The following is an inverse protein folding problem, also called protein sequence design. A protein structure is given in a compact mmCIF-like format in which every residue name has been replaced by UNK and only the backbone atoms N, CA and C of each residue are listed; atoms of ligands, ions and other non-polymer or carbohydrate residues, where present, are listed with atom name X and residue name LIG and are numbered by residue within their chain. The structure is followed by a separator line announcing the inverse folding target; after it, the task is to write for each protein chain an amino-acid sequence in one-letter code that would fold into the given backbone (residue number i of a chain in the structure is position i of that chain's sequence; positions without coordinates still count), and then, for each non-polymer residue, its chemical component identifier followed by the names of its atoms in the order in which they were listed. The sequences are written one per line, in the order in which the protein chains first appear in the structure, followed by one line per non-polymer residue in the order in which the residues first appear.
data_IF_300897339291
#
_entry.id   IF_300897339291
#
_cell.length_a   1.000
_cell.length_b   1.000
_cell.length_c   1.000
_cell.angle_alpha   90.00
_cell.angle_beta   90.00
_cell.angle_gamma   90.00
#
_symmetry.space_group_name_H-M   'P 1'
#
loop_
_entity.id
_entity.type
_entity.pdbx_description
1 polymer ?
#
# COMPACT_ATOMS: atom_id res chain seq x y z
N UNK A 1 10.32 -20.13 9.14
CA UNK A 1 11.81 -19.71 9.71
C UNK A 1 11.95 -18.60 9.82
N UNK A 2 12.62 -18.03 8.35
CA UNK A 2 13.38 -16.37 8.07
C UNK A 2 12.26 -15.53 8.38
N UNK A 3 11.14 -15.91 8.30
CA UNK A 3 9.72 -14.34 8.23
C UNK A 3 9.05 -15.05 9.68
N UNK A 4 9.17 -15.59 10.13
CA UNK A 4 9.32 -15.57 11.80
C UNK A 4 10.16 -14.80 13.11
N UNK A 5 11.12 -14.78 12.52
CA UNK A 5 12.59 -14.62 12.92
C UNK A 5 12.43 -13.17 13.09
N UNK A 6 12.05 -12.27 11.36
CA UNK A 6 12.25 -11.11 11.31
C UNK A 6 10.58 -10.48 11.58
N UNK A 7 9.59 -10.68 12.27
CA UNK A 7 8.44 -10.42 12.91
C UNK A 7 7.78 -9.66 12.05
N UNK A 8 7.57 -10.52 10.51
CA UNK A 8 6.83 -10.16 9.53
C UNK A 8 5.40 -11.15 9.30
N UNK A 9 4.43 -10.87 9.27
CA UNK A 9 3.23 -11.55 9.43
C UNK A 9 3.06 -11.80 7.83
N UNK A 10 2.96 -12.84 7.18
CA UNK A 10 2.52 -13.48 6.07
C UNK A 10 0.91 -13.31 5.82
N UNK A 11 0.84 -11.87 5.34
CA UNK A 11 -0.69 -11.27 5.17
C UNK A 11 -0.65 -12.02 3.28
N UNK A 12 -1.42 -12.80 2.50
CA UNK A 12 -1.66 -12.94 1.49
C UNK A 12 -2.68 -11.88 1.05
N UNK A 13 -2.39 -10.86 -0.17
CA UNK A 13 -1.60 -11.27 -1.01
C UNK A 13 -0.32 -10.47 -0.70
N UNK A 14 -0.14 -9.42 -0.40
CA UNK A 14 0.67 -8.38 0.47
C UNK A 14 2.12 -8.85 0.16
N UNK A 15 2.28 -9.60 1.25
CA UNK A 15 3.93 -10.20 2.10
C UNK A 15 4.13 -11.77 1.12
N UNK A 16 3.52 -12.30 0.25
CA UNK A 16 3.98 -13.31 -0.45
C UNK A 16 5.42 -13.74 -0.91
N UNK A 17 5.88 -12.55 -1.31
CA UNK A 17 7.03 -11.97 -1.70
C UNK A 17 8.12 -12.66 -0.72
N UNK A 18 7.96 -12.63 0.20
CA UNK A 18 8.65 -13.39 1.83
C UNK A 18 8.80 -14.93 1.89
N UNK A 19 7.99 -15.67 1.25
CA UNK A 19 7.74 -16.52 1.11
C UNK A 19 8.04 -17.44 -0.11
N UNK A 20 9.01 -16.78 -0.56
CA UNK A 20 9.51 -17.26 -2.33
C UNK A 20 10.99 -18.25 -1.54
N UNK A 21 11.94 -17.31 -0.56
CA UNK A 21 13.16 -18.53 -0.41
C UNK A 21 12.55 -19.63 0.72
N UNK A 22 11.02 -19.60 1.13
CA UNK A 22 10.30 -21.14 1.55
C UNK A 22 10.11 -22.02 0.57
N UNK A 23 9.26 -21.40 -0.35
CA UNK A 23 8.93 -22.29 -1.84
C UNK A 23 9.77 -23.37 -2.62
N UNK A 24 11.22 -23.18 -2.26
CA UNK A 24 11.95 -23.80 -3.06
C UNK A 24 12.17 -24.85 -1.72
N UNK A 25 11.99 -24.85 -0.52
CA UNK A 25 12.21 -26.00 0.29
C UNK A 25 11.12 -26.84 0.46
N UNK A 26 9.52 -26.15 0.20
CA UNK A 26 8.76 -26.75 -0.06
C UNK A 26 8.42 -27.57 -1.50
N UNK A 27 9.09 -27.18 -2.34
CA UNK A 27 8.86 -27.73 -3.57
C UNK A 27 9.86 -29.16 -3.44
N UNK A 28 10.83 -29.51 -2.69
CA UNK A 28 12.17 -30.09 -2.49
C UNK A 28 11.34 -31.10 -1.36
N UNK A 29 10.42 -30.84 -0.72
CA UNK A 29 10.06 -32.08 0.30
C UNK A 29 8.71 -32.46 -0.02
N UNK A 30 8.20 -31.19 -1.28
CA UNK A 30 7.01 -32.00 -1.57
C UNK A 30 7.41 -33.08 -3.10
N UNK A 31 8.21 -32.89 -3.52
CA UNK A 31 9.14 -33.99 -4.52
C UNK A 31 9.62 -35.05 -3.80
N UNK A 32 10.43 -34.79 -3.01
CA UNK A 32 10.57 -35.89 -2.09
C UNK A 32 9.34 -36.81 -1.51
N UNK A 33 8.41 -36.29 -1.32
CA UNK A 33 7.43 -37.44 -0.83
C UNK A 33 6.72 -37.84 -1.76
N UNK A 34 6.52 -37.35 -3.18
CA UNK A 34 5.84 -37.66 -4.49
C UNK A 34 7.12 -38.54 -4.52
N UNK A 35 7.86 -39.02 -5.03
CA UNK A 35 8.56 -39.63 -4.70
C UNK A 35 9.04 -41.17 -4.22
N UNK A 36 8.67 -40.87 -3.43
CA UNK A 36 8.13 -42.01 -2.51
C UNK A 36 7.23 -42.96 -2.65
N UNK A 37 6.29 -42.65 -3.52
CA UNK A 37 5.36 -43.54 -3.89
C UNK A 37 5.66 -44.70 -5.29
N UNK A 38 4.86 -45.37 -4.62
CA UNK A 38 5.28 -46.94 -5.74
C UNK A 38 4.72 -46.93 -7.03
N UNK A 39 3.37 -46.23 -6.67
CA UNK A 39 2.29 -46.16 -8.05
C UNK A 39 2.71 -45.02 -9.02
N UNK A 40 3.13 -44.79 -9.94
CA UNK A 40 3.01 -44.12 -10.90
C UNK A 40 2.13 -43.34 -11.67
N UNK A 41 0.81 -44.05 -11.54
CA UNK A 41 -0.53 -43.36 -11.86
C UNK A 41 -0.54 -42.22 -10.44
N UNK A 42 -0.65 -42.70 -9.69
CA UNK A 42 -0.77 -41.98 -8.34
C UNK A 42 0.04 -41.17 -8.38
N UNK A 43 1.41 -41.20 -8.25
CA UNK A 43 2.38 -40.13 -8.47
C UNK A 43 2.11 -38.83 -9.53
N UNK A 44 1.67 -39.39 -10.72
CA UNK A 44 1.35 -38.27 -12.00
C UNK A 44 0.34 -37.54 -11.83
N UNK A 45 -1.13 -38.50 -11.12
CA UNK A 45 -2.57 -37.70 -10.46
C UNK A 45 -2.11 -36.46 -9.83
N UNK A 46 -1.27 -37.01 -8.70
CA UNK A 46 -0.85 -35.91 -7.57
C UNK A 46 -0.18 -34.97 -7.93
N UNK A 47 0.81 -34.93 -8.90
CA UNK A 47 1.48 -34.12 -9.22
C UNK A 47 0.77 -33.19 -10.48
N UNK A 48 -0.28 -33.43 -10.90
CA UNK A 48 -1.08 -32.60 -11.99
C UNK A 48 -1.83 -31.79 -11.33
N UNK A 49 -2.33 -32.64 -9.94
CA UNK A 49 -3.27 -32.01 -9.10
C UNK A 49 -2.27 -30.67 -8.57
N UNK A 50 -1.41 -30.77 -7.84
CA UNK A 50 -0.54 -29.68 -7.31
C UNK A 50 -0.17 -28.77 -8.64
N UNK A 51 0.00 -28.94 -9.35
CA UNK A 51 0.32 -28.28 -10.62
C UNK A 51 -1.04 -27.40 -10.84
N UNK A 52 -1.97 -27.81 -11.32
CA UNK A 52 -3.37 -27.50 -11.55
C UNK A 52 -3.69 -26.32 -10.19
N UNK A 53 -3.70 -26.80 -8.74
CA UNK A 53 -3.39 -26.00 -7.48
C UNK A 53 -2.83 -24.31 -8.21
N UNK A 54 -1.72 -25.18 -8.03
CA UNK A 54 -0.39 -23.74 -7.98
C UNK A 54 -1.22 -22.64 -9.64
N UNK A 55 -1.58 -23.28 -10.41
CA UNK A 55 -2.00 -22.38 -11.81
C UNK A 55 -3.14 -21.44 -11.62
N UNK A 56 -3.91 -22.14 -10.51
CA UNK A 56 -5.46 -21.31 -10.07
C UNK A 56 -5.19 -20.20 -9.17
N UNK A 57 -4.21 -20.61 -7.91
CA UNK A 57 -3.84 -19.75 -7.47
C UNK A 57 -2.94 -18.64 -7.96
N UNK A 58 -1.93 -18.80 -8.45
CA UNK A 58 -1.05 -17.81 -9.12
C UNK A 58 -2.40 -16.55 -10.08
N UNK A 59 -3.09 -17.51 -11.04
CA UNK A 59 -3.83 -16.68 -11.52
C UNK A 59 -5.12 -16.03 -11.08
N UNK A 60 -5.30 -16.42 -9.85
CA UNK A 60 -6.18 -15.54 -8.96
C UNK A 60 -5.39 -14.41 -8.82
N UNK A 61 -4.24 -14.52 -7.98
CA UNK A 61 -3.65 -13.37 -7.15
C UNK A 61 -2.94 -12.49 -8.28
N UNK A 62 -2.90 -12.95 -9.56
CA UNK A 62 -2.40 -12.56 -10.87
C UNK A 62 -3.92 -11.68 -11.32
N UNK A 63 -4.80 -11.83 -11.28
CA UNK A 63 -6.00 -10.93 -10.93
C UNK A 63 -6.39 -10.07 -10.40
N UNK A 64 -5.78 -10.38 -9.03
CA UNK A 64 -6.22 -9.62 -8.12
C UNK A 64 -5.39 -8.20 -7.92
N UNK A 65 -3.67 -8.73 -8.27
CA UNK A 65 -3.21 -7.47 -8.62
C UNK A 65 -3.33 -6.24 -9.72
N UNK A 66 -3.98 -7.12 -11.00
CA UNK A 66 -4.70 -6.45 -12.45
C UNK A 66 -5.82 -5.63 -11.55
N UNK A 67 -6.30 -6.12 -10.90
CA UNK A 67 -7.64 -4.89 -10.40
C UNK A 67 -7.03 -4.21 -9.37
N UNK A 68 -6.76 -4.27 -8.24
CA UNK A 68 -5.60 -3.50 -7.69
C UNK A 68 -4.93 -2.20 -8.04
N UNK A 69 -4.21 -2.59 -9.37
CA UNK A 69 -3.30 -1.70 -10.08
C UNK A 69 -4.27 -0.63 -11.32
N UNK A 70 -5.39 -1.47 -11.54
CA UNK A 70 -6.99 -0.96 -12.00
C UNK A 70 -7.65 0.84 -11.16
N UNK A 71 -7.59 0.17 -9.83
CA UNK A 71 -7.99 0.94 -9.04
C UNK A 71 -7.10 1.93 -9.04
N UNK A 72 -5.95 1.76 -8.62
CA UNK A 72 -4.87 2.69 -8.23
C UNK A 72 -4.56 3.17 -8.82
N UNK A 73 -4.62 3.22 -10.83
CA UNK A 73 -3.93 3.88 -11.49
C UNK A 73 -5.07 5.23 -11.67
N UNK A 74 -6.36 4.39 -11.67
CA UNK A 74 -7.49 5.30 -11.74
C UNK A 74 -7.91 6.59 -10.56
N UNK A 75 -7.53 5.55 -9.31
CA UNK A 75 -7.28 6.73 -8.19
C UNK A 75 -5.87 8.16 -8.18
N UNK A 76 -4.92 7.83 -8.98
CA UNK A 76 -4.04 8.52 -9.47
C UNK A 76 -4.28 9.80 -10.41
N UNK A 77 -5.41 9.11 -11.58
CA UNK A 77 -5.36 10.01 -12.24
C UNK A 77 -6.36 10.92 -11.86
N UNK A 78 -7.55 10.68 -11.26
CA UNK A 78 -7.90 11.45 -10.85
C UNK A 78 -7.70 12.44 -10.00
N UNK A 79 -6.72 12.33 -8.66
CA UNK A 79 -5.82 13.15 -8.40
C UNK A 79 -5.55 14.39 -9.26
N UNK A 80 -4.69 13.32 -10.32
CA UNK A 80 -4.03 14.70 -10.80
C UNK A 80 -4.58 15.46 -11.78
N UNK A 81 -6.09 15.49 -12.20
CA UNK A 81 -7.03 16.29 -12.56
C UNK A 81 -7.39 17.22 -11.59
N UNK A 82 -7.71 16.57 -10.54
CA UNK A 82 -8.35 17.85 -9.48
C UNK A 82 -7.03 18.55 -8.27
N UNK A 83 -6.25 17.74 -8.46
CA UNK A 83 -4.51 18.76 -7.78
C UNK A 83 -3.74 18.81 -8.98
N UNK A 84 -4.14 19.54 -10.10
CA UNK A 84 -2.27 19.75 -10.89
C UNK A 84 -1.62 20.12 -10.55
N UNK A 85 -1.47 20.57 -9.20
CA UNK A 85 0.13 20.90 -8.71
C UNK A 85 -0.18 20.62 -6.84
N UNK A 86 0.64 20.07 -6.37
CA UNK A 86 0.41 19.58 -4.88
C UNK A 86 1.96 20.57 -4.70
N UNK A 87 1.97 21.30 -3.84
CA UNK A 87 3.37 21.95 -2.76
C UNK A 87 3.96 20.87 -2.11
N UNK A 88 5.85 21.08 -2.36
CA UNK A 88 6.78 20.56 -1.81
C UNK A 88 6.64 20.73 0.07
N UNK A 89 6.67 19.31 0.72
CA UNK A 89 6.34 19.50 2.24
C UNK A 89 4.70 19.30 2.08
N UNK A 90 3.60 19.29 1.47
CA UNK A 90 2.44 18.72 1.63
C UNK A 90 2.39 17.38 2.40
N UNK A 91 2.06 17.09 3.19
CA UNK A 91 1.44 15.46 3.89
C UNK A 91 0.76 14.87 2.89
N UNK A 92 0.01 13.90 2.61
CA UNK A 92 -0.62 13.00 1.71
C UNK A 92 -1.13 12.06 2.91
N UNK A 93 -2.22 12.44 2.81
CA UNK A 93 -3.33 11.15 3.56
C UNK A 93 -4.32 10.74 2.13
N UNK A 94 -3.98 8.91 2.01
CA UNK A 94 -4.82 8.44 0.97
C UNK A 94 -5.97 7.40 1.54
N UNK A 95 -6.79 7.60 0.99
CA UNK A 95 -8.18 6.40 1.59
C UNK A 95 -8.37 6.36 0.40
N UNK A 96 -8.20 4.72 -0.63
CA UNK A 96 -8.85 4.44 -1.53
C UNK A 96 -9.08 3.08 -1.61
N UNK A 97 -10.88 2.36 -2.29
CA UNK A 97 -10.84 1.12 -2.24
C UNK A 97 -9.87 -0.30 -2.40
N UNK A 98 -10.14 -1.12 -1.73
CA UNK A 98 -9.55 -2.68 -1.50
C UNK A 98 -7.96 -2.08 -1.60
N UNK A 99 -7.25 -0.99 -1.05
CA UNK A 99 -6.06 -1.12 -0.67
C UNK A 99 -6.09 -1.13 0.75
N UNK A 100 -5.32 -2.48 1.27
CA UNK A 100 -5.07 -2.58 2.48
C UNK A 100 -3.58 -1.35 2.41
N UNK A 101 -3.59 -0.45 2.42
CA UNK A 101 -2.69 0.70 2.47
C UNK A 101 -2.04 0.34 4.11
N UNK A 102 -1.33 -0.78 3.95
CA UNK A 102 -0.54 -0.84 5.11
C UNK A 102 0.98 0.06 5.43
N UNK A 103 1.49 1.17 4.61
CA UNK A 103 2.28 1.48 4.47
C UNK A 103 2.74 2.84 3.57
N UNK A 104 2.72 3.69 4.13
CA UNK A 104 2.79 4.86 3.32
C UNK A 104 3.85 5.08 1.82
N UNK A 105 3.99 3.90 1.56
CA UNK A 105 5.08 4.37 0.27
C UNK A 105 4.14 3.84 -0.77
N UNK A 106 2.78 3.53 -0.39
CA UNK A 106 1.84 3.32 -1.29
C UNK A 106 1.54 4.69 -2.05
N UNK A 107 1.94 5.79 -1.32
CA UNK A 107 1.18 7.39 -1.00
C UNK A 107 2.33 8.18 -1.91
N UNK A 108 3.29 8.31 -1.31
CA UNK A 108 4.17 9.07 -1.50
C UNK A 108 4.94 8.76 -2.48
N UNK A 109 5.20 7.21 -2.71
CA UNK A 109 5.74 6.52 -4.36
C UNK A 109 5.21 7.07 -5.39
N UNK A 110 3.96 6.87 -5.76
CA UNK A 110 3.22 7.48 -7.02
C UNK A 110 3.17 9.10 -6.94
N UNK A 111 2.62 9.71 -5.86
CA UNK A 111 2.90 11.19 -5.98
C UNK A 111 4.31 11.46 -6.54
N UNK A 112 5.16 11.24 -5.89
CA UNK A 112 6.54 11.71 -6.34
C UNK A 112 6.73 11.64 -7.62
N UNK A 113 6.85 10.49 -8.08
CA UNK A 113 6.94 9.89 -9.22
C UNK A 113 5.46 10.82 -10.67
N UNK A 114 4.71 11.77 -9.79
CA UNK A 114 3.70 11.90 -10.59
C UNK A 114 3.66 13.18 -10.99
N UNK A 115 4.31 14.32 -9.49
CA UNK A 115 4.56 15.40 -9.42
C UNK A 115 5.66 16.31 -9.76
N UNK A 116 6.69 15.53 -9.47
CA UNK A 116 7.90 15.31 -9.13
C UNK A 116 9.01 14.56 -9.80
N UNK A 117 8.69 14.57 -11.37
CA UNK A 117 9.39 13.25 -11.46
C UNK A 117 11.39 14.01 -11.72
N UNK A 118 11.37 15.12 -12.01
CA UNK A 118 12.88 15.61 -12.32
C UNK A 118 13.69 15.12 -11.22
N UNK A 119 13.11 14.79 -10.22
CA UNK A 119 14.01 14.65 -8.74
C UNK A 119 14.36 13.16 -8.31
N UNK A 120 13.84 12.26 -9.31
CA UNK A 120 14.49 10.94 -9.67
C UNK A 120 15.98 10.51 -9.94
N UNK A 121 16.94 11.98 -9.75
CA UNK A 121 18.19 11.63 -10.16
C UNK A 121 18.67 11.82 -9.05
N UNK A 122 19.08 11.02 -7.93
CA UNK A 122 19.88 10.44 -7.17
C UNK A 122 19.44 9.48 -5.94
N UNK A 123 20.53 9.58 -5.55
CA UNK A 123 20.74 8.10 -4.20
C UNK A 123 20.83 8.38 -3.25
N UNK A 124 20.31 8.79 -2.21
CA UNK A 124 18.63 8.01 -1.68
C UNK A 124 17.65 9.46 -2.80
N UNK A 125 16.39 8.85 -3.69
CA UNK A 125 15.70 9.98 -4.22
C UNK A 125 14.82 10.85 -3.10
N UNK A 126 15.24 11.97 -3.48
CA UNK A 126 14.34 12.93 -2.17
C UNK A 126 12.74 12.52 -2.77
N UNK A 127 11.99 12.90 -1.19
CA UNK A 127 10.41 12.85 -1.12
C UNK A 127 9.95 14.08 -0.82
N UNK A 128 9.55 14.39 -1.85
CA UNK A 128 8.87 15.73 -1.79
C UNK A 128 7.88 15.97 -1.14
N UNK A 129 7.31 15.05 -1.60
CA UNK A 129 5.55 14.68 -1.14
C UNK A 129 5.61 13.76 0.26
N UNK A 130 5.78 13.73 1.12
CA UNK A 130 5.73 12.88 2.54
C UNK A 130 4.59 12.41 2.31
N UNK A 131 4.12 11.02 2.71
CA UNK A 131 3.02 10.44 3.00
C UNK A 131 2.48 9.79 4.52
N UNK A 132 1.70 9.63 5.19
CA UNK A 132 0.99 9.10 6.33
C UNK A 132 -0.06 7.91 5.87
N UNK A 133 -0.04 6.83 6.54
CA UNK A 133 -1.40 5.78 6.96
C UNK A 133 -2.08 6.93 7.51
N UNK A 134 -3.39 6.17 7.23
CA UNK A 134 -4.85 6.59 8.00
C UNK A 134 -4.86 6.13 9.05
N UNK A 135 -4.84 6.73 10.61
CA UNK A 135 -4.92 6.13 11.67
C UNK A 135 -5.36 7.30 12.64
N UNK A 136 -6.07 6.29 13.77
CA UNK A 136 -5.83 7.33 14.69
C UNK A 136 -4.99 8.00 15.37
N UNK A 137 -3.99 7.75 15.00
CA UNK A 137 -2.65 8.58 15.57
C UNK A 137 -2.60 9.67 14.46
N UNK A 138 -2.63 9.96 13.54
CA UNK A 138 -2.47 10.26 12.37
C UNK A 138 -3.61 11.58 12.26
N UNK A 139 -5.22 11.20 11.98
CA UNK A 139 -6.29 11.65 12.58
C UNK A 139 -6.32 12.68 13.87
N UNK A 140 -5.42 11.85 14.65
CA UNK A 140 -5.31 13.25 16.12
C UNK A 140 -4.31 14.43 15.84
N UNK A 141 -3.03 13.96 15.32
CA UNK A 141 -1.70 14.86 14.78
C UNK A 141 -2.59 15.77 13.34
N UNK A 142 -3.45 15.30 12.80
CA UNK A 142 -3.72 16.44 11.95
C UNK A 142 -5.01 17.24 12.68
N UNK A 143 -5.85 16.70 13.57
CA UNK A 143 -6.51 17.69 14.46
C UNK A 143 -5.96 18.87 15.11
N UNK A 144 -4.82 18.23 15.82
CA UNK A 144 -4.36 19.25 16.76
C UNK A 144 -3.29 20.37 15.65
N UNK A 145 -3.39 19.98 14.50
CA UNK A 145 -2.96 20.89 13.39
C UNK A 145 -1.87 21.42 13.42
N UNK A 146 -1.62 23.16 13.18
CA UNK A 146 -0.33 23.63 13.01
C UNK A 146 0.80 23.63 14.36
N UNK A 147 1.81 23.03 13.99
CA UNK A 147 3.02 22.87 14.69
C UNK A 147 3.46 21.61 15.43
N UNK A 148 2.73 20.82 14.85
CA UNK A 148 2.92 19.34 15.40
C UNK A 148 3.29 18.58 13.59
N UNK A 149 4.56 18.48 14.13
CA UNK A 149 5.32 17.60 13.15
C UNK A 149 6.26 16.39 13.76
N UNK A 150 6.60 15.68 12.85
CA UNK A 150 7.37 14.47 13.03
C UNK A 150 8.19 14.09 11.90
N UNK A 151 9.20 13.58 12.16
CA UNK A 151 11.01 12.98 11.43
C UNK A 151 10.77 11.90 11.64
N UNK A 152 10.89 11.19 10.39
CA UNK A 152 11.19 9.65 10.04
C UNK A 152 12.17 9.69 9.10
N UNK A 153 12.93 8.39 9.12
CA UNK A 153 13.04 8.02 8.12
C UNK A 153 12.67 7.15 7.39
N UNK A 154 12.84 7.22 6.07
CA UNK A 154 12.07 6.48 4.69
C UNK A 154 13.77 6.32 3.89
N UNK A 155 14.31 5.10 3.80
CA UNK A 155 15.26 4.81 3.29
C UNK A 155 16.83 5.32 3.03
N UNK A 156 16.84 5.89 3.97
CA UNK A 156 18.29 6.86 4.83
C UNK A 156 17.38 8.28 4.11
N UNK A 157 16.58 8.55 4.24
CA UNK A 157 17.00 10.15 4.25
C UNK A 157 15.98 10.68 5.49
N UNK A 158 15.62 11.32 5.82
CA UNK A 158 15.06 11.92 6.63
C UNK A 158 14.09 12.58 6.16
N UNK A 159 12.95 12.92 6.71
CA UNK A 159 11.25 13.27 6.08
C UNK A 159 10.54 13.82 7.16
N UNK A 160 10.02 14.81 6.80
CA UNK A 160 9.87 16.23 7.82
C UNK A 160 8.31 15.78 7.28
N UNK A 161 6.94 15.55 8.45
CA UNK A 161 5.80 15.54 8.12
C UNK A 161 5.24 16.89 8.72
N UNK A 162 4.22 17.98 8.14
CA UNK A 162 4.09 19.20 8.69
C UNK A 162 2.59 18.59 8.87
N UNK A 163 2.06 18.55 10.33
CA UNK A 163 0.48 18.16 10.07
C UNK A 163 -0.27 19.42 9.78
N UNK A 164 0.13 20.71 9.75
CA UNK A 164 -0.97 21.82 9.16
C UNK A 164 -0.77 21.57 7.65
N UNK A 165 -0.20 21.19 7.44
CA UNK A 165 0.04 21.18 5.50
C UNK A 165 -0.42 19.58 5.29
N UNK A 166 -1.78 18.87 5.42
CA UNK A 166 -1.83 18.31 4.71
C UNK A 166 -3.15 18.14 3.91
N UNK A 167 -3.06 17.25 3.06
CA UNK A 167 -4.09 17.26 1.96
C UNK A 167 -3.97 15.36 1.86
N UNK A 168 -5.82 15.17 2.39
CA UNK A 168 -6.65 13.92 2.54
C UNK A 168 -7.03 13.50 0.80
N UNK A 169 -7.21 12.44 0.34
CA UNK A 169 -7.20 12.14 -0.85
C UNK A 169 -8.29 10.50 -0.33
N UNK A 170 -9.56 10.78 -0.91
CA UNK A 170 -10.50 9.98 -0.53
C UNK A 170 -11.50 9.76 -1.55
N UNK A 171 -11.59 8.22 -2.02
CA UNK A 171 -11.89 7.29 -3.17
C UNK A 171 -12.96 6.51 -2.55
N UNK A 172 -14.14 6.71 -1.71
CA UNK A 172 -14.73 5.96 -1.04
C UNK A 172 -15.31 4.14 -1.70
N UNK A 173 -15.25 4.03 -3.12
CA UNK A 173 -15.55 3.23 -3.65
C UNK A 173 -14.77 3.46 -5.49
N UNK A 174 -14.64 2.43 -5.96
CA UNK A 174 -13.85 2.25 -7.16
C UNK A 174 -15.01 3.31 -8.06
N UNK A 175 -16.06 3.19 -8.05
CA UNK A 175 -17.04 3.87 -8.95
C UNK A 175 -16.55 5.14 -8.59
N UNK A 176 -16.61 5.87 -7.65
CA UNK A 176 -16.65 7.61 -6.92
C UNK A 176 -15.75 8.23 -7.13
N UNK A 177 -16.12 9.48 -7.46
CA UNK A 177 -14.89 10.69 -7.46
C UNK A 177 -13.52 10.92 -6.18
N UNK A 178 -12.21 11.17 -6.12
CA UNK A 178 -11.89 11.17 -5.50
C UNK A 178 -12.36 13.31 -5.14
N UNK A 179 -12.47 12.72 -3.91
CA UNK A 179 -12.58 14.03 -2.68
C UNK A 179 -11.73 14.46 -2.39
N UNK A 180 -10.90 15.51 -2.44
CA UNK A 180 -9.89 16.04 -2.12
C UNK A 180 -10.23 17.08 -0.40
N UNK A 181 -9.72 16.76 0.58
CA UNK A 181 -9.84 17.91 1.67
C UNK A 181 -7.94 18.40 2.50
N UNK A 182 -8.56 19.12 2.57
CA UNK A 182 -7.56 20.36 2.86
C UNK A 182 -7.80 20.05 4.58
N UNK A 183 -6.56 19.42 5.49
CA UNK A 183 -6.51 19.89 6.78
C UNK A 183 -6.69 21.26 7.48
N UNK A 184 -6.91 21.18 8.74
CA UNK A 184 -7.69 22.61 9.04
C UNK A 184 -8.36 23.12 8.52
N UNK A 185 -9.37 22.88 8.10
CA UNK A 185 -10.60 23.85 7.59
C UNK A 185 -11.46 24.45 8.79
N UNK A 186 -11.04 25.87 9.03
CA UNK A 186 -12.21 26.10 10.73
C UNK A 186 -13.59 25.77 10.57
N UNK A 187 -14.19 25.85 9.34
CA UNK A 187 -15.59 24.73 9.34
C UNK A 187 -15.81 23.61 9.36
N UNK A 188 -14.59 22.88 9.54
CA UNK A 188 -15.10 20.98 9.84
C UNK A 188 -14.29 21.31 11.85
N UNK A 189 -14.71 22.50 12.58
CA UNK A 189 -14.54 22.29 13.72
C UNK A 189 -14.99 21.07 14.63
N UNK A 190 -15.89 20.77 13.70
CA UNK A 190 -17.06 19.23 14.41
C UNK A 190 -15.49 18.20 14.48
N UNK A 191 -15.20 18.35 15.20
CA UNK A 191 -14.22 16.70 15.52
C UNK A 191 -14.95 15.55 14.94
N UNK A 192 -15.90 15.29 16.01
CA UNK A 192 -16.94 14.27 15.26
C UNK A 192 -16.75 14.16 13.97
N UNK A 193 -17.32 15.23 13.27
CA UNK A 193 -17.82 15.13 11.89
C UNK A 193 -16.58 14.90 10.91
N UNK A 194 -15.09 15.24 11.29
CA UNK A 194 -13.74 14.94 10.73
C UNK A 194 -13.39 13.73 10.75
N UNK A 195 -13.41 13.21 12.44
CA UNK A 195 -13.54 11.55 12.59
C UNK A 195 -14.10 10.87 11.25
N UNK A 196 -15.48 11.21 11.23
CA UNK A 196 -16.53 10.14 10.51
C UNK A 196 -16.42 10.51 9.49
N UNK A 197 -15.89 11.82 8.67
CA UNK A 197 -15.74 11.85 6.71
C UNK A 197 -14.08 10.88 6.79
N UNK A 198 -13.33 10.98 7.31
CA UNK A 198 -12.18 9.58 7.16
C UNK A 198 -12.12 8.99 7.80
N UNK A 199 -12.82 8.12 8.84
CA UNK A 199 -12.81 6.91 9.49
C UNK A 199 -14.62 6.20 8.65
N UNK A 200 -15.33 6.94 7.97
CA UNK A 200 -16.30 6.45 8.04
C UNK A 200 -16.04 5.47 6.53
N UNK A 201 -14.92 5.64 5.87
CA UNK A 201 -14.78 4.79 4.49
C UNK A 201 -13.43 3.86 4.87
#
# INVERSE_FOLDING_TARGET
APVTLGDRHILFPTYSRFTLPGSLGAVLILGGLLSMLKSQRLRLGLTALLVGAAVFAHFGNATQYVNEWRSLRNFWWQVSWRAPQIQPGTVLVADYPNSGIAEDYFVWGPANLIYYPEKKTGSPTPISLPAVVLNRTTVQNILRGDGVTETVDRRGLEVTRDYGRVLALSMPTEGSCVHLIQGAQPELSDQEGYEMQIIAH
#
